data_IF_266321538876
#
_entry.id   IF_266321538876
#
_cell.length_a   1.000
_cell.length_b   1.000
_cell.length_c   1.000
_cell.angle_alpha   90.00
_cell.angle_beta   90.00
_cell.angle_gamma   90.00
#
_symmetry.space_group_name_H-M   'P 1'
#
loop_
_entity.id
_entity.type
_entity.pdbx_description
1 polymer ?
#
# COMPACT_ATOMS: atom_id res chain seq x y z
N UNK A 1 22.60 -5.22 1.54
CA UNK A 1 23.75 -4.86 2.45
C UNK A 1 24.12 -4.35 3.62
N UNK A 2 22.85 -3.21 3.52
CA UNK A 2 23.09 -2.46 4.91
C UNK A 2 22.50 -3.04 6.08
N UNK A 3 21.10 -3.65 5.97
CA UNK A 3 20.48 -4.12 6.63
C UNK A 3 21.52 -5.99 7.37
N UNK A 4 22.10 -6.55 6.07
CA UNK A 4 22.72 -7.55 6.42
C UNK A 4 24.15 -6.82 7.35
N UNK A 5 24.80 -5.85 7.22
CA UNK A 5 26.26 -5.33 8.04
C UNK A 5 25.49 -5.22 9.13
N UNK A 6 23.83 -4.77 9.45
CA UNK A 6 23.42 -4.24 11.25
C UNK A 6 23.28 -6.01 11.57
N UNK A 7 22.65 -6.82 10.80
CA UNK A 7 22.21 -8.21 11.59
C UNK A 7 23.70 -8.45 11.76
N UNK A 8 24.99 -8.51 10.83
CA UNK A 8 26.51 -9.42 10.88
C UNK A 8 27.04 -8.27 12.76
N UNK A 9 26.76 -7.14 12.60
CA UNK A 9 26.77 -7.10 14.22
C UNK A 9 26.49 -7.17 15.32
N UNK A 10 25.27 -7.08 14.96
CA UNK A 10 24.17 -7.49 15.96
C UNK A 10 22.71 -8.41 15.77
N UNK A 11 23.29 -9.71 15.76
CA UNK A 11 22.26 -10.36 15.27
C UNK A 11 20.94 -10.50 15.96
N UNK A 12 20.66 -10.30 17.03
CA UNK A 12 19.44 -9.60 17.95
C UNK A 12 18.57 -8.73 17.63
N UNK A 13 19.18 -7.62 16.76
CA UNK A 13 18.73 -6.33 16.39
C UNK A 13 17.27 -6.84 15.45
N UNK A 14 16.29 -6.88 16.17
CA UNK A 14 15.09 -7.16 15.34
C UNK A 14 14.78 -6.62 14.11
N UNK A 15 14.73 -5.23 14.32
CA UNK A 15 14.65 -3.92 13.35
C UNK A 15 15.21 -4.06 11.97
N UNK A 16 16.30 -4.66 12.17
CA UNK A 16 17.24 -5.07 11.04
C UNK A 16 16.74 -5.68 9.84
N UNK A 17 16.51 -7.22 10.96
CA UNK A 17 15.60 -8.39 10.18
C UNK A 17 14.46 -8.08 9.72
N UNK A 18 13.30 -6.99 10.27
CA UNK A 18 12.92 -6.96 9.30
C UNK A 18 12.65 -5.61 8.58
N UNK A 19 13.54 -4.94 8.43
CA UNK A 19 13.71 -4.31 7.50
C UNK A 19 14.32 -4.85 6.26
N UNK A 20 15.27 -6.12 6.60
CA UNK A 20 15.85 -6.78 5.60
C UNK A 20 14.25 -7.36 4.91
N UNK A 21 13.97 -7.63 5.75
CA UNK A 21 12.57 -8.65 4.97
C UNK A 21 11.84 -7.99 3.91
N UNK A 22 11.67 -6.07 4.19
CA UNK A 22 10.62 -5.19 3.69
C UNK A 22 11.55 -5.08 2.40
N UNK A 23 12.75 -5.27 2.59
CA UNK A 23 13.61 -5.17 1.38
C UNK A 23 13.52 -5.85 -0.38
N UNK A 24 13.79 -7.13 0.26
CA UNK A 24 13.68 -8.78 0.18
C UNK A 24 12.31 -8.43 -1.02
N UNK A 25 11.30 -8.36 0.04
CA UNK A 25 9.77 -8.48 -0.89
C UNK A 25 9.63 -7.32 -1.59
N UNK A 26 10.26 -6.24 -1.80
CA UNK A 26 10.12 -5.04 -2.72
C UNK A 26 11.12 -5.51 -3.86
N UNK A 27 12.30 -5.86 -3.57
CA UNK A 27 13.16 -6.13 -4.71
C UNK A 27 12.21 -7.48 -6.15
N UNK A 28 11.92 -8.23 -4.63
CA UNK A 28 10.92 -9.11 -5.32
C UNK A 28 9.87 -9.06 -6.56
N UNK A 29 8.80 -7.56 -6.06
CA UNK A 29 7.94 -6.94 -6.51
C UNK A 29 8.74 -6.20 -7.64
N UNK A 30 9.98 -5.93 -7.84
CA UNK A 30 10.16 -4.88 -9.58
C UNK A 30 11.25 -6.10 -10.07
N UNK A 31 11.21 -7.43 -9.69
CA UNK A 31 11.48 -8.40 -10.93
C UNK A 31 10.33 -9.17 -11.75
N UNK A 32 10.94 -9.28 -12.65
CA UNK A 32 10.15 -9.74 -13.65
C UNK A 32 9.51 -11.32 -13.61
N UNK A 33 10.65 -11.64 -13.20
CA UNK A 33 10.46 -13.32 -12.93
C UNK A 33 11.40 -13.50 -11.45
N UNK A 34 10.49 -13.44 -10.29
CA UNK A 34 11.12 -12.86 -9.63
C UNK A 34 11.67 -14.43 -8.53
N UNK A 35 13.53 -14.97 -8.10
CA UNK A 35 13.51 -16.09 -7.58
C UNK A 35 12.31 -16.63 -6.17
N UNK A 36 11.47 -17.38 -6.69
CA UNK A 36 11.06 -17.75 -5.02
C UNK A 36 11.43 -17.85 -4.01
N UNK A 37 12.81 -18.19 -3.65
CA UNK A 37 13.81 -18.04 -2.32
C UNK A 37 13.91 -16.66 -2.02
N UNK A 38 13.33 -15.44 -2.90
CA UNK A 38 13.39 -14.21 -2.13
C UNK A 38 12.49 -14.10 -1.20
N UNK A 39 10.78 -14.18 -1.86
CA UNK A 39 9.83 -14.36 -0.55
C UNK A 39 10.24 -15.65 0.95
N UNK A 40 10.59 -16.48 0.40
CA UNK A 40 10.50 -17.45 1.66
C UNK A 40 12.34 -17.23 2.28
N UNK A 41 13.10 -16.16 1.85
CA UNK A 41 14.16 -15.16 2.81
C UNK A 41 13.42 -13.79 3.73
N UNK A 42 12.67 -13.36 3.08
CA UNK A 42 11.31 -12.35 3.41
C UNK A 42 11.15 -12.90 4.79
N UNK A 43 9.86 -14.18 4.38
CA UNK A 43 8.96 -14.70 5.34
C UNK A 43 9.96 -14.97 6.66
N UNK A 44 11.00 -15.79 6.70
CA UNK A 44 12.33 -16.37 7.87
C UNK A 44 12.66 -15.00 8.31
N UNK A 45 13.07 -13.96 7.48
CA UNK A 45 13.73 -12.65 8.30
C UNK A 45 12.45 -11.83 9.01
N UNK A 46 11.37 -11.77 8.62
CA UNK A 46 10.36 -11.29 9.69
C UNK A 46 9.64 -12.07 10.64
N UNK A 47 9.65 -13.58 10.53
CA UNK A 47 9.60 -14.76 11.47
C UNK A 47 10.57 -14.56 12.75
N UNK A 48 11.60 -14.62 12.23
CA UNK A 48 12.88 -14.13 13.59
C UNK A 48 12.75 -12.82 13.90
N UNK A 49 12.55 -11.79 13.28
CA UNK A 49 12.52 -10.67 13.60
C UNK A 49 11.33 -10.26 15.02
N UNK A 50 10.42 -10.83 14.83
CA UNK A 50 9.06 -11.38 15.82
C UNK A 50 9.62 -12.28 17.05
N UNK A 51 10.26 -13.13 16.37
CA UNK A 51 10.77 -14.09 17.82
C UNK A 51 11.47 -13.51 18.36
N UNK A 52 12.76 -12.19 17.84
CA UNK A 52 13.82 -11.78 18.80
C UNK A 52 12.89 -10.50 19.42
N UNK A 53 11.58 -9.69 19.36
CA UNK A 53 11.47 -8.38 19.27
C UNK A 53 10.15 -8.75 18.90
N UNK A 54 8.61 -9.31 19.97
CA UNK A 54 7.37 -9.01 19.59
C UNK A 54 6.57 -7.59 20.04
N UNK A 55 7.58 -6.59 20.53
CA UNK A 55 7.12 -5.42 20.80
C UNK A 55 7.64 -4.75 19.90
N UNK A 56 7.92 -4.83 19.07
CA UNK A 56 8.95 -3.95 17.69
C UNK A 56 8.02 -3.46 16.53
N UNK A 57 7.53 -2.46 16.63
CA UNK A 57 6.17 -1.76 16.11
C UNK A 57 6.44 -1.72 14.16
N UNK A 58 7.41 -2.10 13.85
CA UNK A 58 8.18 -2.07 12.35
C UNK A 58 7.60 -3.78 11.97
N UNK A 59 8.44 -4.57 13.19
CA UNK A 59 8.02 -5.99 12.92
C UNK A 59 6.67 -6.44 12.32
N UNK A 60 5.95 -5.30 13.32
CA UNK A 60 4.07 -6.17 12.78
C UNK A 60 3.81 -5.43 12.00
N UNK A 61 4.36 -3.85 11.40
CA UNK A 61 3.43 -2.95 10.18
C UNK A 61 4.53 -4.28 8.90
N UNK A 62 5.56 -4.84 8.88
CA UNK A 62 6.30 -5.20 8.42
C UNK A 62 5.19 -6.09 7.38
N UNK A 63 4.99 -7.43 8.77
CA UNK A 63 4.80 -8.60 8.99
C UNK A 63 3.01 -8.53 8.08
N UNK A 64 2.64 -7.57 8.76
CA UNK A 64 1.38 -7.07 8.21
C UNK A 64 0.95 -6.90 6.61
N UNK A 65 1.96 -6.07 6.25
CA UNK A 65 2.27 -5.82 4.54
C UNK A 65 2.75 -7.35 3.99
N UNK A 66 3.22 -8.40 4.46
CA UNK A 66 3.87 -9.34 3.71
C UNK A 66 2.68 -9.96 3.40
N UNK A 67 1.80 -10.27 4.76
CA UNK A 67 0.49 -10.77 5.03
C UNK A 67 -0.58 -10.33 4.10
N UNK A 68 -0.81 -9.06 4.06
CA UNK A 68 -1.85 -8.42 3.21
C UNK A 68 -1.60 -8.72 1.38
N UNK A 69 -0.27 -7.95 0.75
CA UNK A 69 0.28 -8.53 -0.01
C UNK A 69 0.08 -9.71 -0.91
N UNK A 70 0.92 -10.86 -0.28
CA UNK A 70 1.58 -12.04 -0.81
C UNK A 70 0.93 -12.80 -0.45
N UNK A 71 0.47 -12.73 1.03
CA UNK A 71 -0.54 -14.49 1.20
C UNK A 71 -1.86 -14.08 1.37
N UNK A 72 -2.39 -12.54 0.99
CA UNK A 72 -3.80 -12.66 0.89
C UNK A 72 -4.97 -13.17 2.62
N UNK A 73 -3.87 -13.20 3.57
CA UNK A 73 -4.45 -13.37 4.60
C UNK A 73 -4.74 -11.91 5.27
N UNK A 74 -5.72 -11.64 5.11
CA UNK A 74 -6.50 -10.22 5.75
C UNK A 74 -6.29 -10.36 7.17
N UNK A 75 -7.00 -11.57 7.97
CA UNK A 75 -7.02 -11.55 9.29
C UNK A 75 -5.94 -11.31 9.78
N UNK A 76 -4.81 -12.11 9.48
CA UNK A 76 -3.43 -12.11 10.47
C UNK A 76 -2.85 -10.51 9.91
N UNK A 77 -3.19 -9.83 8.35
CA UNK A 77 -2.78 -8.44 8.14
C UNK A 77 -3.50 -7.55 9.27
N UNK A 78 -4.45 -7.55 9.65
CA UNK A 78 -5.43 -6.68 10.41
C UNK A 78 -4.66 -6.74 11.66
N UNK A 79 -4.27 -7.79 11.98
CA UNK A 79 -3.71 -8.26 13.31
C UNK A 79 -2.55 -7.50 13.69
N UNK A 80 -1.44 -7.49 12.46
CA UNK A 80 -0.41 -7.30 12.87
C UNK A 80 -0.33 -5.85 12.56
N UNK A 81 -1.01 -4.61 11.96
CA UNK A 81 -1.27 -3.80 11.55
C UNK A 81 -1.59 -2.82 12.41
N UNK A 82 -3.01 -3.56 13.41
CA UNK A 82 -3.80 -3.18 14.46
C UNK A 82 -2.15 -3.25 15.70
N UNK A 83 -1.63 -4.18 16.11
CA UNK A 83 -0.35 -4.11 16.71
C UNK A 83 0.58 -3.16 17.06
N UNK A 84 0.85 -3.04 15.40
CA UNK A 84 1.91 -1.85 15.38
C UNK A 84 1.17 -0.52 15.48
N UNK A 85 0.09 -0.22 15.37
CA UNK A 85 0.06 1.05 15.76
C UNK A 85 -0.56 0.80 16.93
N UNK A 86 -0.93 -0.31 17.90
CA UNK A 86 -0.92 0.22 19.20
C UNK A 86 0.04 0.61 20.12
N UNK A 87 1.11 -0.64 19.39
CA UNK A 87 2.68 -0.40 19.96
C UNK A 87 3.36 1.05 19.68
N UNK A 88 2.72 1.91 18.58
CA UNK A 88 3.47 3.01 17.77
C UNK A 88 2.41 3.94 17.70
N UNK A 89 1.36 4.69 18.50
CA UNK A 89 0.31 5.02 17.91
C UNK A 89 0.35 6.54 17.46
N UNK A 90 1.76 6.64 17.95
CA UNK A 90 1.98 8.34 17.18
C UNK A 90 3.32 8.67 15.74
N UNK A 91 3.55 7.66 15.38
CA UNK A 91 4.29 7.35 14.29
C UNK A 91 3.18 7.31 12.96
N UNK A 92 3.64 8.16 12.11
CA UNK A 92 2.99 9.35 11.02
C UNK A 92 2.92 7.76 9.84
N UNK A 93 4.49 7.24 9.61
CA UNK A 93 4.15 6.21 8.92
C UNK A 93 3.52 4.79 8.90
N UNK A 94 3.33 4.64 10.20
CA UNK A 94 2.84 3.12 10.84
C UNK A 94 1.25 3.81 10.84
N UNK A 95 0.54 4.91 10.96
CA UNK A 95 -0.58 5.06 10.75
C UNK A 95 -0.86 5.57 9.07
N UNK A 96 -0.30 5.65 8.42
CA UNK A 96 -0.34 5.48 7.22
C UNK A 96 -0.45 4.17 6.64
N UNK A 97 0.71 3.75 6.81
CA UNK A 97 0.12 1.96 6.61
C UNK A 97 -1.16 1.49 7.03
N UNK A 98 -1.52 1.68 8.08
CA UNK A 98 -2.78 1.05 8.79
C UNK A 98 -3.95 1.95 8.31
N UNK A 99 -3.98 3.10 7.70
CA UNK A 99 -4.81 3.51 6.63
C UNK A 99 -4.91 2.57 5.71
N UNK A 100 -4.13 2.52 4.74
CA UNK A 100 -4.03 1.82 3.36
C UNK A 100 -4.58 -0.01 3.62
N UNK A 101 -4.31 -0.29 4.78
CA UNK A 101 -4.90 -1.85 5.14
C UNK A 101 -6.38 -1.64 5.16
N UNK A 102 -6.56 -0.57 5.86
CA UNK A 102 -8.32 -0.10 6.19
C UNK A 102 -9.06 -0.18 4.59
N UNK A 103 -8.27 0.94 3.70
CA UNK A 103 -8.62 0.76 2.25
C UNK A 103 -9.05 -0.32 2.15
N UNK A 104 -8.25 -1.11 2.16
CA UNK A 104 -8.25 -2.77 1.28
C UNK A 104 -9.17 -3.50 1.83
N UNK A 105 -10.04 -2.99 3.12
CA UNK A 105 -10.67 -3.60 3.75
C UNK A 105 -12.19 -2.99 3.59
N UNK A 106 -12.06 -2.10 2.32
CA UNK A 106 -13.56 -1.43 2.52
C UNK A 106 -13.77 -0.17 3.73
N UNK A 107 -13.13 0.31 4.46
CA UNK A 107 -13.51 1.04 5.59
C UNK A 107 -12.66 2.39 5.35
N UNK A 108 -12.81 3.14 4.26
CA UNK A 108 -12.76 3.88 3.89
C UNK A 108 -12.34 5.25 4.97
N UNK A 109 -14.36 5.30 5.73
CA UNK A 109 -14.22 6.83 6.69
C UNK A 109 -13.19 6.51 7.34
N UNK A 110 -12.84 5.41 8.26
CA UNK A 110 -11.89 5.49 8.54
C UNK A 110 -10.51 5.73 8.40
N UNK A 111 -10.11 4.98 7.16
CA UNK A 111 -8.89 5.46 6.62
C UNK A 111 -8.97 6.99 6.55
N UNK A 112 -9.77 7.85 6.47
CA UNK A 112 -9.56 9.36 6.48
C UNK A 112 -9.01 9.64 7.38
N UNK A 113 -9.91 8.81 8.96
CA UNK A 113 -9.94 9.21 10.08
C UNK A 113 -8.39 9.62 10.28
N UNK A 114 -8.19 8.17 10.28
CA UNK A 114 -6.26 7.69 10.41
C UNK A 114 -5.36 9.10 9.71
N UNK A 115 -5.79 9.02 8.48
CA UNK A 115 -4.86 9.89 7.69
C UNK A 115 -4.66 11.20 7.74
N UNK A 116 -6.57 11.94 8.39
CA UNK A 116 -5.97 13.22 8.46
C UNK A 116 -5.76 13.29 10.76
N UNK A 117 -5.54 12.29 10.93
CA UNK A 117 -4.60 12.05 12.56
C UNK A 117 -3.06 12.36 12.31
N UNK A 118 -2.78 11.89 11.33
CA UNK A 118 -1.39 11.54 10.59
C UNK A 118 -0.98 13.17 9.98
N UNK A 119 -2.03 14.19 9.46
CA UNK A 119 -1.18 14.81 9.31
C UNK A 119 -1.38 15.82 10.37
N UNK A 120 -2.28 15.92 11.59
CA UNK A 120 -2.23 16.58 12.73
C UNK A 120 -1.00 16.07 13.68
N UNK A 121 -0.50 14.81 13.25
CA UNK A 121 0.92 14.70 14.19
C UNK A 121 2.24 15.01 13.59
N UNK A 122 2.40 15.09 12.03
CA UNK A 122 2.97 15.65 11.41
C UNK A 122 2.76 16.48 9.89
N UNK A 123 2.69 18.15 10.20
CA UNK A 123 2.03 18.56 9.28
C UNK A 123 2.54 18.82 7.76
N UNK A 124 4.02 18.13 7.89
CA UNK A 124 5.33 17.91 6.84
C UNK A 124 5.40 17.15 6.19
N UNK A 125 4.78 15.98 6.38
CA UNK A 125 5.13 14.05 5.83
C UNK A 125 3.73 14.03 4.92
N UNK A 126 3.23 15.19 4.08
CA UNK A 126 1.87 15.08 3.64
C UNK A 126 2.16 14.13 2.35
N UNK A 127 3.38 14.00 1.46
CA UNK A 127 3.75 13.27 0.29
C UNK A 127 3.24 12.15 0.50
N UNK A 128 2.95 11.16 1.76
CA UNK A 128 2.63 9.26 2.07
C UNK A 128 1.25 9.42 2.28
N UNK A 129 0.21 10.79 2.83
CA UNK A 129 -0.52 10.42 2.91
C UNK A 129 -1.99 10.88 1.74
N UNK A 130 -1.42 11.66 0.67
CA UNK A 130 -2.04 12.43 -0.56
C UNK A 130 -2.65 11.06 -1.26
N UNK A 131 -2.07 10.27 -1.51
CA UNK A 131 -1.80 8.74 -2.22
C UNK A 131 -3.49 8.66 -1.78
N UNK A 132 -3.34 7.79 -0.55
CA UNK A 132 -4.05 7.06 0.39
C UNK A 132 -5.36 7.83 0.02
N UNK A 133 -5.50 9.02 0.47
CA UNK A 133 -6.46 9.92 0.66
C UNK A 133 -7.50 10.04 0.03
N UNK A 134 -6.54 10.52 -1.22
CA UNK A 134 -7.21 10.48 -2.69
C UNK A 134 -7.96 9.19 -3.08
N UNK A 135 -7.69 8.12 -2.92
CA UNK A 135 -7.98 6.86 -2.56
C UNK A 135 -9.20 6.66 -2.24
N UNK A 136 -9.47 6.83 -1.20
CA UNK A 136 -10.61 6.71 -0.05
C UNK A 136 -11.51 7.75 -0.85
N UNK A 137 -11.08 9.09 -1.43
CA UNK A 137 -12.45 9.92 -1.79
C UNK A 137 -13.00 9.17 -2.81
N UNK A 138 -12.41 8.55 -3.72
CA UNK A 138 -12.77 8.18 -5.22
C UNK A 138 -13.40 6.83 -4.88
N UNK A 139 -13.38 6.01 -3.59
CA UNK A 139 -14.35 5.27 -3.08
C UNK A 139 -15.27 5.34 -2.67
N UNK A 140 -15.57 6.79 -2.02
CA UNK A 140 -16.44 7.34 -1.31
C UNK A 140 -17.44 8.01 -2.37
N UNK A 141 -17.20 7.98 -3.70
CA UNK A 141 -18.03 8.81 -4.46
C UNK A 141 -17.38 10.07 -4.52
N UNK A 142 -16.00 10.47 -4.28
CA UNK A 142 -16.21 11.73 -3.91
C UNK A 142 -15.17 12.16 -5.57
N UNK A 143 -15.18 11.85 -6.84
CA UNK A 143 -13.63 11.96 -7.54
C UNK A 143 -13.17 13.33 -7.80
N UNK A 144 -14.23 14.48 -7.17
CA UNK A 144 -13.15 15.64 -7.85
C UNK A 144 -12.51 16.39 -6.32
N UNK A 145 -13.03 15.29 -5.75
CA UNK A 145 -12.10 15.72 -4.17
C UNK A 145 -10.61 14.87 -4.35
N UNK A 146 -10.74 13.42 -4.81
CA UNK A 146 -10.20 12.97 -5.40
C UNK A 146 -9.05 13.25 -6.54
N UNK A 147 -9.17 14.24 -7.24
CA UNK A 147 -8.70 14.60 -8.10
C UNK A 147 -7.87 15.70 -7.69
N UNK A 148 -8.16 16.81 -6.61
CA UNK A 148 -7.96 17.17 -6.54
C UNK A 148 -6.59 16.74 -5.31
N UNK A 149 -6.93 16.01 -4.81
CA UNK A 149 -5.93 15.16 -3.66
C UNK A 149 -4.69 14.41 -4.58
N UNK A 150 -5.09 13.89 -5.58
CA UNK A 150 -3.95 13.35 -6.37
C UNK A 150 -2.95 14.74 -7.16
N UNK A 151 -3.52 16.00 -6.86
CA UNK A 151 -2.48 16.94 -7.74
C UNK A 151 -1.66 16.89 -6.94
N UNK A 152 -2.04 16.93 -5.63
CA UNK A 152 -0.90 17.18 -4.20
C UNK A 152 0.61 16.33 -4.71
N UNK A 153 0.31 14.90 -5.08
CA UNK A 153 0.74 13.56 -5.05
C UNK A 153 2.25 14.01 -5.75
N UNK A 154 3.18 14.09 -5.50
CA UNK A 154 4.59 14.04 -6.26
C UNK A 154 4.46 12.96 -6.83
N UNK A 155 4.63 12.01 -6.89
CA UNK A 155 4.87 10.58 -7.63
C UNK A 155 3.73 9.71 -7.87
N UNK A 156 3.13 10.55 -9.55
CA UNK A 156 1.91 10.29 -9.85
C UNK A 156 2.16 8.60 -10.23
N UNK A 157 3.08 8.25 -10.86
CA UNK A 157 2.61 6.72 -11.33
C UNK A 157 2.25 5.89 -10.74
N UNK A 158 2.45 5.89 -9.53
CA UNK A 158 1.43 5.02 -8.84
C UNK A 158 0.37 5.05 -8.62
N UNK A 159 -0.46 6.10 -9.19
CA UNK A 159 -1.57 6.49 -8.59
C UNK A 159 -2.88 6.37 -10.08
N UNK A 160 -1.89 6.23 -11.27
CA UNK A 160 -2.51 6.32 -12.76
C UNK A 160 -3.63 5.71 -12.72
N UNK A 161 -3.88 4.49 -12.61
CA UNK A 161 -5.07 4.32 -12.81
C UNK A 161 -6.40 4.65 -11.91
N UNK A 162 -5.93 4.89 -10.77
CA UNK A 162 -7.56 5.71 -9.99
C UNK A 162 -7.73 7.27 -10.30
N UNK A 163 -6.47 7.86 -10.94
CA UNK A 163 -6.61 9.02 -11.62
C UNK A 163 -7.34 8.87 -12.79
N UNK A 164 -7.19 7.83 -13.72
CA UNK A 164 -8.06 7.67 -14.51
C UNK A 164 -9.54 7.28 -14.38
N UNK A 165 -9.41 6.66 -13.22
CA UNK A 165 -11.08 5.96 -12.20
C UNK A 165 -11.49 7.28 -11.94
N UNK A 166 -10.74 8.15 -11.49
CA UNK A 166 -11.31 9.36 -11.31
C UNK A 166 -12.00 10.45 -12.20
N UNK A 167 -11.19 10.10 -13.41
CA UNK A 167 -11.61 11.50 -14.42
C UNK A 167 -12.70 10.97 -15.34
N UNK A 168 -13.09 9.56 -15.47
CA UNK A 168 -14.24 8.86 -15.71
C UNK A 168 -15.42 9.21 -15.01
N UNK A 169 -15.12 8.77 -13.76
CA UNK A 169 -16.36 9.29 -12.77
C UNK A 169 -16.50 11.16 -13.05
N UNK A 170 -16.03 11.93 -13.01
CA UNK A 170 -16.02 12.93 -13.23
C UNK A 170 -16.42 13.40 -14.58
N UNK A 171 -16.64 12.52 -15.91
CA UNK A 171 -17.51 12.66 -16.79
C UNK A 171 -15.76 13.21 -18.02
N UNK A 172 -14.70 12.94 -17.40
CA UNK A 172 -13.69 13.55 -18.08
C UNK A 172 -12.40 12.58 -19.48
N UNK A 173 -13.84 11.71 -19.94
CA UNK A 173 -13.24 10.92 -20.51
C UNK A 173 -12.11 10.83 -21.35
N UNK A 174 -11.88 12.06 -21.97
CA UNK A 174 -10.53 12.12 -22.91
C UNK A 174 -9.38 11.93 -21.98
N UNK A 175 -9.28 12.67 -20.47
CA UNK A 175 -8.21 12.21 -19.30
C UNK A 175 -8.33 11.07 -18.98
N UNK A 176 -9.64 10.49 -18.21
CA UNK A 176 -9.36 9.05 -18.10
C UNK A 176 -8.46 8.09 -18.89
N UNK A 177 -9.09 8.38 -20.70
CA UNK A 177 -7.94 7.40 -21.58
C UNK A 177 -6.53 7.81 -21.62
N UNK A 178 -6.06 9.10 -21.68
CA UNK A 178 -4.69 9.72 -21.37
C UNK A 178 -4.40 8.91 -20.17
N UNK A 179 -4.59 9.17 -18.71
CA UNK A 179 -4.17 8.59 -17.96
C UNK A 179 -3.82 6.95 -17.99
N UNK A 180 -4.83 6.33 -17.90
CA UNK A 180 -5.18 4.52 -18.82
C UNK A 180 -3.69 4.57 -19.07
N UNK A 181 -3.54 4.76 -20.62
CA UNK A 181 -2.73 4.88 -21.84
C UNK A 181 -0.84 5.21 -20.75
N UNK A 182 -1.00 6.37 -19.91
CA UNK A 182 0.16 6.38 -19.31
C UNK A 182 0.60 5.37 -18.55
N UNK A 183 -0.76 4.93 -17.43
CA UNK A 183 -0.35 4.20 -16.84
C UNK A 183 0.20 2.49 -17.11
N UNK A 184 -0.29 2.16 -18.21
CA UNK A 184 0.48 1.16 -19.11
C UNK A 184 1.60 1.23 -19.59
N UNK A 185 1.86 2.51 -20.21
CA UNK A 185 3.09 3.02 -20.73
C UNK A 185 4.63 2.77 -19.47
N UNK A 186 3.83 3.39 -17.92
CA UNK A 186 4.95 3.52 -16.95
C UNK A 186 5.05 2.63 -16.12
N UNK A 187 3.73 1.55 -16.24
CA UNK A 187 3.61 0.37 -14.84
C UNK A 187 3.88 -0.92 -15.52
N UNK A 188 3.78 -0.57 -16.67
CA UNK A 188 3.47 -2.27 -17.53
C UNK A 188 2.75 -3.37 -17.49
N UNK A 189 1.37 -2.33 -16.64
CA UNK A 189 0.81 -3.49 -15.74
C UNK A 189 -0.56 -2.55 -17.11
N UNK A 190 -1.66 -4.30 -17.37
CA UNK A 190 -2.80 -4.09 -18.40
C UNK A 190 -4.19 -4.01 -17.28
N UNK A 191 -5.35 -3.78 -17.49
CA UNK A 191 -6.06 -3.45 -16.18
C UNK A 191 -6.27 -5.30 -15.35
N UNK A 192 -6.07 -6.13 -15.74
CA UNK A 192 -6.00 -7.20 -15.27
C UNK A 192 -5.14 -7.55 -14.29
N UNK A 193 -3.80 -7.09 -14.62
CA UNK A 193 -2.62 -7.01 -13.70
C UNK A 193 -2.70 -6.29 -11.97
N UNK A 194 -3.18 -4.87 -12.91
CA UNK A 194 -3.71 -3.86 -11.93
C UNK A 194 -4.60 -4.24 -10.83
N UNK A 195 -5.73 -5.10 -11.53
CA UNK A 195 -6.62 -5.26 -10.73
C UNK A 195 -6.29 -6.87 -9.38
N UNK A 196 -5.61 -7.01 -10.05
CA UNK A 196 -5.00 -8.69 -9.50
C UNK A 196 -3.96 -8.46 -8.07
N UNK A 197 -3.19 -7.33 -8.56
CA UNK A 197 -2.09 -6.69 -7.53
C UNK A 197 -3.01 -5.92 -6.31
N UNK A 198 -4.40 -5.85 -6.48
CA UNK A 198 -5.16 -4.91 -5.19
C UNK A 198 -5.41 -5.84 -4.13
N UNK A 199 -5.07 -6.06 -3.30
CA UNK A 199 -5.30 -7.15 -1.55
C UNK A 199 -6.87 -6.74 -1.35
N UNK A 200 -7.93 -6.40 -1.98
CA UNK A 200 -9.19 -6.07 -1.59
C UNK A 200 -9.66 -7.55 -0.81
N UNK A 201 -9.56 -7.51 0.81
CA UNK A 201 -10.62 -8.34 1.15
C UNK A 201 -11.99 -8.91 0.78
N UNK A 202 -12.80 -7.83 0.28
CA UNK A 202 -14.40 -8.35 -0.16
C UNK A 202 -13.93 -7.89 -2.18
N UNK A 203 -14.52 -8.84 -2.68
CA UNK A 203 -14.04 -9.43 -3.90
C UNK A 203 -15.26 -8.30 -4.71
N UNK A 204 -16.10 -7.83 -4.49
CA UNK A 204 -17.06 -6.21 -4.12
C UNK A 204 -16.19 -5.24 -5.07
N UNK A 205 -15.50 -5.19 -4.03
CA UNK A 205 -14.19 -3.75 -4.56
C UNK A 205 -13.49 -4.45 -5.74
N UNK A 206 -12.98 -5.62 -6.03
CA UNK A 206 -12.38 -6.18 -6.78
C UNK A 206 -13.09 -6.10 -8.10
N UNK A 207 -14.26 -6.42 -8.36
CA UNK A 207 -15.41 -6.58 -9.40
C UNK A 207 -15.89 -5.33 -10.14
N UNK A 208 -15.72 -4.47 -9.05
CA UNK A 208 -16.44 -2.94 -9.30
C UNK A 208 -15.16 -1.97 -9.91
N UNK A 209 -14.04 -2.39 -9.42
CA UNK A 209 -12.88 -1.90 -10.14
C UNK A 209 -12.52 -2.42 -11.42
N UNK A 210 -12.61 -3.48 -11.67
CA UNK A 210 -12.60 -4.37 -12.98
C UNK A 210 -13.56 -3.91 -14.06
N UNK A 211 -14.65 -3.45 -13.77
CA UNK A 211 -16.07 -3.19 -14.07
C UNK A 211 -15.58 -1.69 -14.73
N UNK A 212 -15.42 -0.69 -13.89
CA UNK A 212 -15.32 0.43 -13.80
C UNK A 212 -13.87 1.02 -14.44
N UNK A 213 -12.70 0.36 -14.91
CA UNK A 213 -11.58 0.29 -15.73
C UNK A 213 -12.06 -0.26 -17.20
N UNK A 214 -12.96 -0.97 -17.07
CA UNK A 214 -13.26 -1.77 -18.65
C UNK A 214 -14.59 -0.88 -19.48
N UNK A 215 -14.77 0.41 -18.56
CA UNK A 215 -15.67 1.42 -19.45
C UNK A 215 -14.95 2.63 -20.23
N UNK A 216 -13.35 2.63 -19.61
CA UNK A 216 -12.63 3.74 -20.12
C UNK A 216 -11.82 3.01 -21.37
N UNK A 217 -12.40 4.19 -22.50
CA UNK A 217 -12.10 3.89 -23.76
C UNK A 217 -10.62 4.58 -24.16
N UNK A 218 -9.68 3.28 -24.24
CA UNK A 218 -8.19 3.64 -24.63
C UNK A 218 -7.88 3.58 -25.98
#
# INVERSE_FOLDING_TARGET
ELFEKAIELEPSYARAHAWRACTLSNLADWEESPDPKIFENAFESIKLALELDSNEPEVHRIMGALKLWHERDHEMARYHFEKARELCPSDVFIISRYAIMLIYFGEFDKALEELERAKRLDPFSHDLLFGPEAICHYWLDNPEEALQTFKKVKVKKNFLFYIALANEKSGNNDKASENLKEAYALTGMDNDSFVGSQPFKDQEFTSKLKSELSNITV
#
